data_IF_215628457601
#
_entry.id   IF_215628457601
#
_cell.length_a   1.000
_cell.length_b   1.000
_cell.length_c   1.000
_cell.angle_alpha   90.00
_cell.angle_beta   90.00
_cell.angle_gamma   90.00
#
_symmetry.space_group_name_H-M   'P 1'
#
loop_
_entity.id
_entity.type
_entity.pdbx_description
1 polymer ?
#
# COMPACT_ATOMS: atom_id res chain seq x y z
N UNK A 1 13.66 7.97 -9.98
CA UNK A 1 14.79 6.97 -10.16
C UNK A 1 15.97 6.20 -9.59
N UNK A 2 16.43 7.20 -8.39
CA UNK A 2 16.86 6.97 -7.14
C UNK A 2 16.78 6.18 -6.34
N UNK A 3 15.61 6.57 -5.72
CA UNK A 3 14.60 5.80 -4.69
C UNK A 3 14.51 4.22 -5.37
N UNK A 4 13.95 4.52 -6.79
CA UNK A 4 13.30 2.96 -7.20
C UNK A 4 14.36 2.22 -7.50
N UNK A 5 15.82 2.38 -7.95
CA UNK A 5 16.65 1.12 -7.75
C UNK A 5 16.82 1.10 -6.67
N UNK A 6 17.02 1.80 -5.60
CA UNK A 6 17.18 1.35 -4.26
C UNK A 6 15.92 0.24 -3.95
N UNK A 7 14.86 0.75 -4.23
CA UNK A 7 13.98 -0.41 -3.61
C UNK A 7 14.08 -1.75 -4.59
N UNK A 8 14.49 -1.52 -5.63
CA UNK A 8 14.58 -2.92 -6.52
C UNK A 8 15.87 -3.83 -6.09
N UNK A 9 16.54 -3.02 -5.08
CA UNK A 9 18.03 -3.66 -4.81
C UNK A 9 18.00 -4.13 -3.88
N UNK A 10 17.02 -3.57 -2.87
CA UNK A 10 16.49 -4.21 -1.61
C UNK A 10 15.71 -4.99 -1.53
N UNK A 11 14.42 -5.38 -2.20
CA UNK A 11 13.51 -6.13 -3.16
C UNK A 11 14.62 -7.44 -3.57
N UNK A 12 14.79 -7.79 -4.32
CA UNK A 12 16.06 -8.15 -5.14
C UNK A 12 16.87 -8.92 -3.90
N UNK A 13 17.27 -8.84 -3.31
CA UNK A 13 18.45 -8.58 -2.24
C UNK A 13 17.45 -10.09 -1.26
N UNK A 14 16.55 -9.76 -0.81
CA UNK A 14 15.42 -10.42 -0.02
C UNK A 14 15.03 -11.35 -0.13
N UNK A 15 15.27 -11.32 -1.72
CA UNK A 15 14.21 -12.10 -2.81
C UNK A 15 12.53 -12.24 -2.56
N UNK A 16 12.31 -10.87 -2.77
CA UNK A 16 10.69 -10.76 -2.29
C UNK A 16 10.23 -10.79 -3.66
N UNK A 17 9.09 -11.94 -3.19
CA UNK A 17 8.35 -11.87 -4.03
C UNK A 17 6.35 -11.71 -4.07
N UNK A 18 6.19 -10.45 -3.80
CA UNK A 18 5.03 -9.78 -3.84
C UNK A 18 4.65 -8.37 -3.57
N UNK A 19 3.84 -8.00 -3.24
CA UNK A 19 3.89 -6.62 -2.45
C UNK A 19 4.89 -6.32 -1.37
N UNK A 20 5.35 -5.53 -1.11
CA UNK A 20 6.14 -4.54 -0.47
C UNK A 20 5.65 -3.33 0.31
N UNK A 21 5.80 -2.69 1.07
CA UNK A 21 6.02 -1.22 1.41
C UNK A 21 7.68 -0.98 1.76
N UNK A 22 8.40 0.12 1.78
CA UNK A 22 9.27 -0.04 1.83
C UNK A 22 9.93 1.67 2.25
N UNK A 23 10.08 1.89 3.37
CA UNK A 23 10.10 3.57 3.95
C UNK A 23 11.70 3.53 4.08
N UNK A 24 11.64 4.99 3.72
CA UNK A 24 13.44 5.58 3.83
C UNK A 24 12.60 6.72 3.66
N UNK A 25 13.70 8.20 4.25
CA UNK A 25 13.87 9.52 4.73
C UNK A 25 15.25 9.89 4.55
N UNK A 26 15.05 11.18 3.47
CA UNK A 26 16.24 11.54 3.04
C UNK A 26 16.70 12.51 4.88
N UNK A 27 17.99 12.11 4.74
CA UNK A 27 18.61 13.00 5.84
C UNK A 27 19.46 14.27 5.26
N UNK A 28 19.12 15.09 6.33
CA UNK A 28 20.09 16.65 6.07
C UNK A 28 21.15 16.79 4.85
N UNK A 29 21.66 15.25 4.86
CA UNK A 29 22.94 15.79 4.20
C UNK A 29 22.48 14.79 1.98
N UNK A 30 21.42 15.01 2.29
CA UNK A 30 21.01 14.45 1.04
C UNK A 30 20.66 12.75 1.09
N UNK A 31 21.37 12.29 1.86
CA UNK A 31 21.39 10.49 1.56
C UNK A 31 20.09 10.27 2.01
N UNK A 32 19.70 9.28 1.03
CA UNK A 32 18.42 8.36 1.18
C UNK A 32 18.74 7.14 2.29
N UNK A 33 18.03 7.01 3.32
CA UNK A 33 18.30 6.45 4.65
C UNK A 33 17.23 5.04 4.52
N UNK A 34 17.00 4.27 4.69
CA UNK A 34 16.19 2.85 4.59
C UNK A 34 15.78 2.81 6.20
N UNK A 35 14.68 2.68 6.34
CA UNK A 35 13.91 2.47 7.91
C UNK A 35 13.20 1.57 8.13
N UNK A 36 12.56 0.71 7.29
CA UNK A 36 11.88 -0.16 7.65
C UNK A 36 11.27 -1.07 5.76
N UNK A 37 11.00 -2.26 5.49
CA UNK A 37 10.40 -2.99 5.03
C UNK A 37 9.10 -3.74 5.70
N UNK A 38 8.19 -3.71 4.99
CA UNK A 38 6.69 -4.48 5.39
C UNK A 38 6.74 -5.11 4.11
N UNK A 39 6.36 -6.58 4.02
CA UNK A 39 6.27 -7.57 2.55
C UNK A 39 4.62 -7.91 2.66
N UNK A 40 3.82 -6.65 2.48
CA UNK A 40 2.39 -6.40 2.55
C UNK A 40 2.29 -4.97 2.40
N UNK A 41 1.03 -4.97 1.76
CA UNK A 41 0.80 -3.54 1.47
C UNK A 41 0.32 -2.54 2.46
N UNK A 42 1.20 -1.41 1.56
CA UNK A 42 1.20 0.20 2.91
C UNK A 42 -0.50 0.58 3.02
N UNK A 43 -0.71 1.03 4.15
CA UNK A 43 -1.68 2.12 4.70
C UNK A 43 -2.30 3.17 2.81
N UNK A 44 -1.09 3.67 2.39
CA UNK A 44 -1.54 4.49 1.82
C UNK A 44 -1.83 3.50 -0.14
N UNK A 45 -2.19 2.09 0.21
CA UNK A 45 -2.52 1.62 -0.83
C UNK A 45 -3.70 2.09 -1.91
N UNK A 46 -4.60 2.68 -1.22
CA UNK A 46 -5.93 3.64 -2.14
C UNK A 46 -5.58 4.27 -2.63
N UNK A 47 -4.32 5.11 -2.24
CA UNK A 47 -4.00 6.31 -3.15
C UNK A 47 -3.40 5.81 -4.34
N UNK A 48 -2.56 4.78 -4.60
CA UNK A 48 -1.98 4.18 -5.05
C UNK A 48 -2.53 3.54 -6.36
N UNK A 49 -3.97 3.29 -5.84
CA UNK A 49 -5.19 2.67 -6.93
C UNK A 49 -5.51 3.66 -7.56
N UNK A 50 -6.11 4.37 -6.65
CA UNK A 50 -6.81 6.07 -7.27
C UNK A 50 -5.73 6.67 -8.49
N UNK A 51 -4.55 6.17 -7.77
CA UNK A 51 -3.79 7.13 -9.05
C UNK A 51 -2.84 6.29 -10.61
N UNK A 52 -3.72 5.23 -10.37
CA UNK A 52 -4.13 4.30 -11.58
C UNK A 52 -3.25 2.90 -11.40
N UNK A 53 -2.45 2.51 -10.02
CA UNK A 53 -1.86 1.69 -9.97
C UNK A 53 -2.49 0.97 -8.78
N UNK A 54 -3.35 -0.53 -9.20
CA UNK A 54 -4.34 -1.26 -8.60
C UNK A 54 -3.04 -2.52 -8.31
N UNK A 55 -2.73 -2.65 -7.18
CA UNK A 55 -1.80 -3.61 -6.72
C UNK A 55 -2.61 -4.49 -5.90
N UNK A 56 -3.57 -4.83 -5.21
CA UNK A 56 -4.51 -5.97 -5.25
C UNK A 56 -5.40 -6.35 -6.81
N UNK A 57 -5.53 -5.91 -7.34
CA UNK A 57 -5.88 -6.61 -8.78
C UNK A 57 -5.08 -7.57 -9.37
N UNK A 58 -3.15 -6.74 -8.88
CA UNK A 58 -1.75 -6.96 -9.70
C UNK A 58 -1.71 -8.39 -8.99
N UNK A 59 -1.53 -8.75 -7.18
CA UNK A 59 -1.84 -9.49 -6.66
C UNK A 59 -2.14 -10.68 -6.98
N UNK A 60 -3.65 -10.33 -7.31
CA UNK A 60 -4.79 -11.70 -7.73
C UNK A 60 -4.23 -12.64 -9.22
N UNK A 61 -3.64 -11.51 -9.83
CA UNK A 61 -3.15 -11.44 -11.44
C UNK A 61 -2.34 -12.81 -11.15
N UNK A 62 -0.94 -12.35 -10.27
CA UNK A 62 -0.09 -13.16 -10.09
C UNK A 62 -0.27 -14.40 -9.38
N UNK A 63 -1.30 -14.61 -8.52
CA UNK A 63 -1.64 -15.55 -7.77
C UNK A 63 -2.58 -16.36 -8.85
N UNK A 64 -3.13 -16.39 -10.01
CA UNK A 64 -3.51 -16.79 -10.93
C UNK A 64 -2.38 -17.16 -12.05
N UNK A 65 -1.36 -16.92 -11.93
CA UNK A 65 0.20 -17.36 -12.83
C UNK A 65 0.52 -16.30 -13.78
N UNK A 66 -0.36 -15.53 -14.19
CA UNK A 66 -0.49 -13.89 -15.09
C UNK A 66 0.37 -13.46 -14.58
N UNK A 67 1.19 -12.62 -15.51
CA UNK A 67 1.76 -11.38 -15.41
C UNK A 67 1.30 -10.21 -15.55
N UNK A 68 1.34 -9.40 -14.44
CA UNK A 68 0.68 -8.44 -14.69
C UNK A 68 1.43 -7.48 -14.81
N UNK A 69 0.63 -6.23 -15.79
CA UNK A 69 0.99 -5.33 -17.23
C UNK A 69 1.61 -3.97 -15.83
N UNK A 70 2.86 -3.42 -16.30
CA UNK A 70 3.31 -2.42 -15.66
C UNK A 70 2.02 -1.18 -15.76
N UNK A 71 1.42 -0.84 -14.44
CA UNK A 71 0.53 0.69 -14.99
C UNK A 71 0.97 1.77 -15.24
N UNK A 72 0.25 2.43 -16.07
CA UNK A 72 0.13 4.05 -15.82
C UNK A 72 -0.22 4.56 -14.94
N UNK A 73 0.76 5.55 -13.87
CA UNK A 73 0.43 6.29 -12.82
C UNK A 73 0.10 7.77 -13.21
N UNK A 74 -1.06 8.21 -12.67
CA UNK A 74 -1.10 9.51 -12.60
C UNK A 74 -0.62 10.28 -11.19
N UNK A 75 -0.45 11.38 -11.43
CA UNK A 75 -0.44 12.67 -10.24
C UNK A 75 -1.59 13.14 -10.03
N UNK A 76 -1.54 12.95 -8.81
CA UNK A 76 -3.33 12.97 -7.86
C UNK A 76 -2.77 13.82 -6.26
N UNK A 77 -3.88 14.42 -6.02
CA UNK A 77 -3.59 14.99 -4.68
C UNK A 77 -4.84 14.16 -3.89
N UNK A 78 -4.62 13.43 -2.84
CA UNK A 78 -5.94 13.11 -1.97
C UNK A 78 -5.97 13.59 -0.70
N UNK A 79 -6.85 13.85 -0.19
CA UNK A 79 -7.38 14.72 1.47
C UNK A 79 -7.92 13.37 1.86
N UNK A 80 -7.02 13.32 3.04
CA UNK A 80 -7.91 12.38 4.09
C UNK A 80 -8.29 12.86 5.53
N UNK A 81 -9.56 12.79 5.86
CA UNK A 81 -9.86 13.10 6.97
C UNK A 81 -10.40 11.68 7.87
N UNK A 82 -10.53 12.11 8.73
CA UNK A 82 -11.45 11.19 9.94
C UNK A 82 -12.83 11.22 10.25
N UNK A 83 -13.46 10.22 10.50
CA UNK A 83 -14.88 10.49 10.61
C UNK A 83 -15.53 9.61 11.87
N UNK A 84 -16.16 9.96 12.13
CA UNK A 84 -16.86 9.09 13.90
C UNK A 84 -17.80 8.47 13.92
N UNK A 85 -18.29 7.42 13.91
CA UNK A 85 -19.45 7.14 14.30
C UNK A 85 -19.32 6.89 15.52
N UNK A 86 -20.65 7.33 16.47
CA UNK A 86 -20.92 6.92 17.64
C UNK A 86 -22.09 6.13 17.59
N UNK A 87 -22.28 5.09 18.22
CA UNK A 87 -22.47 3.83 18.38
C UNK A 87 -22.74 3.80 19.78
N UNK A 88 -24.54 3.92 20.33
CA UNK A 88 -24.89 3.71 21.80
C UNK A 88 -24.86 2.19 22.14
N UNK A 89 -25.14 1.93 23.03
CA UNK A 89 -25.00 0.24 23.31
C UNK A 89 -26.43 -0.52 22.79
N UNK A 90 -26.96 0.30 22.65
CA UNK A 90 -28.60 0.03 22.29
C UNK A 90 -28.40 -0.24 20.35
N UNK A 91 -27.60 0.11 19.91
CA UNK A 91 -27.69 0.18 18.47
C UNK A 91 -26.28 -1.05 17.85
N UNK A 92 -25.38 -0.94 18.91
CA UNK A 92 -24.69 -2.05 18.94
C UNK A 92 -25.05 -3.54 18.97
N UNK A 93 -26.57 -3.57 19.37
CA UNK A 93 -26.82 -5.25 19.00
C UNK A 93 -27.77 -5.36 18.03
N UNK A 94 -28.09 -3.80 17.44
CA UNK A 94 -28.66 -4.14 15.93
C UNK A 94 -27.64 -4.49 15.05
N UNK A 95 -26.20 -3.83 14.81
CA UNK A 95 -25.56 -4.36 13.92
C UNK A 95 -24.90 -5.75 14.26
N UNK A 96 -24.86 -6.02 15.83
CA UNK A 96 -24.49 -7.58 15.91
C UNK A 96 -25.86 -8.55 15.27
N UNK A 97 -26.28 -8.51 15.30
CA UNK A 97 -27.33 -9.41 14.48
C UNK A 97 -27.68 -9.47 13.09
N UNK A 98 -26.99 -8.37 12.49
CA UNK A 98 -26.64 -8.10 10.72
C UNK A 98 -25.93 -9.10 10.59
N UNK A 99 -24.55 -9.09 11.53
CA UNK A 99 -23.12 -9.25 11.08
C UNK A 99 -23.31 -10.93 11.11
N UNK A 100 -24.47 -11.74 11.33
CA UNK A 100 -24.26 -13.16 11.45
C UNK A 100 -24.80 -13.83 10.26
#
# INVERSE_FOLDING_TARGET
>A
ERIEDICKSIAGFLKINGPCCIQMKESKDGVLKFLEINPRLGGGTIFTTLAGANFPAMIVQMAKGEEPIMPEVSEITVIRYYEEIVIRNEDSMKFGSRSS
#
